data_IF_763483955455
#
_entry.id   IF_763483955455
#
_cell.length_a   1.000
_cell.length_b   1.000
_cell.length_c   1.000
_cell.angle_alpha   90.00
_cell.angle_beta   90.00
_cell.angle_gamma   90.00
#
_symmetry.space_group_name_H-M   'P 1'
#
loop_
_entity.id
_entity.type
_entity.pdbx_description
1 polymer ?
#
# COMPACT_ATOMS: atom_id res chain seq x y z
N UNK A 1 21.26 -3.70 -12.14
CA UNK A 1 20.57 -3.60 -11.15
C UNK A 1 19.34 -2.74 -10.67
N UNK A 2 18.20 -3.76 -10.98
CA UNK A 2 17.15 -3.14 -11.26
C UNK A 2 16.34 -2.75 -9.68
N UNK A 3 16.45 -1.55 -9.37
CA UNK A 3 15.95 -1.05 -8.23
C UNK A 3 14.25 -0.49 -8.91
N UNK A 4 13.27 -1.05 -8.65
CA UNK A 4 12.36 -0.40 -8.73
C UNK A 4 11.91 0.92 -8.07
N UNK A 5 11.96 1.89 -8.89
CA UNK A 5 11.30 3.05 -7.85
C UNK A 5 10.05 3.09 -7.31
N UNK A 6 10.39 3.36 -6.10
CA UNK A 6 9.16 3.13 -5.23
C UNK A 6 8.14 4.25 -5.47
N UNK A 7 6.96 4.44 -5.17
CA UNK A 7 6.21 5.39 -5.25
C UNK A 7 6.16 6.17 -4.19
N UNK A 8 5.61 7.36 -4.48
CA UNK A 8 5.32 8.16 -3.08
C UNK A 8 3.90 8.79 -2.45
N UNK A 9 3.28 7.07 -3.00
CA UNK A 9 1.71 7.17 -2.71
C UNK A 9 1.98 5.85 -1.27
N UNK A 10 1.13 7.02 -0.21
CA UNK A 10 1.36 6.28 0.74
C UNK A 10 -0.21 5.40 1.76
N UNK A 11 0.36 4.52 1.75
CA UNK A 11 -1.60 3.43 1.62
C UNK A 11 -1.65 3.80 2.93
N UNK A 12 -1.13 4.48 3.80
CA UNK A 12 -1.86 4.27 5.10
C UNK A 12 -2.75 5.75 4.93
N UNK A 13 -2.95 6.53 3.93
CA UNK A 13 -4.09 7.71 3.36
C UNK A 13 -4.94 7.33 3.11
N UNK A 14 -5.20 5.57 2.88
CA UNK A 14 -6.62 5.11 2.06
C UNK A 14 -7.07 4.36 3.08
N UNK A 15 -8.68 4.58 2.57
CA UNK A 15 -9.67 2.90 3.11
C UNK A 15 -10.12 2.32 2.32
N UNK A 16 -9.69 2.77 0.50
CA UNK A 16 -10.49 1.65 -0.08
C UNK A 16 -9.38 1.39 -1.17
N UNK A 17 -9.33 0.52 -1.11
CA UNK A 17 -7.97 -0.22 -1.79
C UNK A 17 -7.90 0.32 -3.33
N UNK A 18 -9.27 0.32 -3.88
CA UNK A 18 -9.50 0.40 -5.45
C UNK A 18 -8.52 1.97 -5.76
N UNK A 19 -8.87 2.80 -4.92
CA UNK A 19 -8.45 4.19 -4.43
C UNK A 19 -7.30 4.22 -4.44
N UNK A 20 -6.07 3.65 -3.69
CA UNK A 20 -5.06 3.31 -4.00
C UNK A 20 -4.44 2.84 -4.98
N UNK A 21 -4.89 2.21 -5.12
CA UNK A 21 -4.35 1.39 -6.38
C UNK A 21 -4.27 2.18 -7.90
N UNK A 22 -5.16 2.82 -7.70
CA UNK A 22 -5.57 3.57 -8.49
C UNK A 22 -4.33 4.95 -8.83
N UNK A 23 -3.94 5.04 -7.55
CA UNK A 23 -3.16 6.10 -7.34
C UNK A 23 -1.87 5.66 -7.65
N UNK A 24 -1.05 4.33 -6.82
CA UNK A 24 -0.30 3.66 -7.72
C UNK A 24 -0.42 3.48 -8.96
N UNK A 25 -1.03 3.41 -9.58
CA UNK A 25 -1.03 3.51 -11.21
C UNK A 25 -0.54 4.50 -11.83
N UNK A 26 -1.41 5.58 -11.66
CA UNK A 26 -1.44 6.76 -12.07
C UNK A 26 0.06 7.46 -11.76
N UNK A 27 0.83 7.63 -10.62
CA UNK A 27 2.01 7.75 -10.34
C UNK A 27 2.92 6.85 -10.87
N UNK A 28 2.89 5.43 -10.83
CA UNK A 28 4.12 4.65 -11.74
C UNK A 28 4.26 5.21 -13.52
N UNK A 29 2.41 4.95 -14.15
CA UNK A 29 2.54 5.72 -15.17
C UNK A 29 3.27 6.91 -15.57
N UNK A 30 3.46 7.92 -14.36
CA UNK A 30 4.05 8.93 -15.20
C UNK A 30 5.02 8.95 -14.86
N UNK A 31 5.89 8.12 -14.06
CA UNK A 31 7.06 8.22 -13.54
C UNK A 31 8.24 6.62 -13.69
N UNK A 32 7.32 5.61 -14.02
CA UNK A 32 8.21 4.38 -14.80
C UNK A 32 8.18 4.49 -16.24
N UNK A 33 8.92 3.98 -17.19
CA UNK A 33 8.62 4.36 -18.59
C UNK A 33 8.43 3.03 -18.71
N UNK A 34 7.17 2.70 -19.80
CA UNK A 34 6.74 1.56 -20.35
C UNK A 34 5.97 0.87 -19.20
N UNK A 35 5.32 1.37 -17.89
CA UNK A 35 4.72 0.99 -17.01
C UNK A 35 3.19 0.76 -17.82
N UNK A 36 2.27 -0.28 -17.53
CA UNK A 36 1.23 -0.85 -18.14
C UNK A 36 0.40 -1.71 -16.82
N UNK A 37 -0.96 -1.91 -17.09
CA UNK A 37 -1.32 -2.98 -16.03
C UNK A 37 -0.63 -4.60 -16.82
N UNK A 38 -0.51 -4.61 -17.81
CA UNK A 38 0.03 -6.01 -18.44
C UNK A 38 1.45 -5.84 -17.88
N UNK A 39 2.29 -4.81 -17.49
CA UNK A 39 3.45 -5.32 -16.57
C UNK A 39 3.53 -5.61 -15.25
N UNK A 40 2.34 -4.99 -14.43
CA UNK A 40 1.82 -5.21 -13.23
C UNK A 40 1.65 -6.22 -13.42
N UNK A 41 0.67 -7.22 -13.76
CA UNK A 41 0.18 -8.37 -13.58
C UNK A 41 1.36 -9.14 -13.82
N UNK A 42 2.20 -8.81 -14.97
CA UNK A 42 3.40 -9.89 -15.13
C UNK A 42 4.16 -10.16 -13.75
N UNK A 43 4.54 -8.23 -12.96
CA UNK A 43 5.69 -8.40 -11.91
C UNK A 43 5.09 -9.35 -10.85
N UNK A 44 3.32 -9.26 -10.58
CA UNK A 44 2.63 -9.27 -9.94
C UNK A 44 2.57 -11.43 -9.63
N UNK A 45 3.17 -11.88 -11.08
CA UNK A 45 3.02 -12.95 -10.81
C UNK A 45 1.50 -13.85 -11.84
N UNK A 46 1.01 -13.15 -11.97
CA UNK A 46 -0.42 -13.21 -12.20
C UNK A 46 -0.71 -13.15 -13.87
N UNK A 47 -1.35 -14.39 -14.17
CA UNK A 47 -1.40 -15.05 -15.63
C UNK A 47 -2.52 -13.75 -16.73
N UNK A 48 -2.65 -13.22 -15.72
CA UNK A 48 -4.50 -12.15 -16.76
C UNK A 48 -3.22 -11.14 -16.72
N UNK A 49 -3.60 -10.53 -17.77
CA UNK A 49 -2.77 -9.38 -18.26
C UNK A 49 -3.63 -8.19 -17.46
N UNK A 50 -5.09 -8.56 -17.77
CA UNK A 50 -5.91 -7.27 -17.33
C UNK A 50 -6.79 -6.93 -16.41
N UNK A 51 -5.85 -8.01 -15.14
CA UNK A 51 -6.63 -8.30 -13.72
C UNK A 51 -6.79 -7.12 -13.51
N UNK A 52 -5.28 -6.03 -13.37
CA UNK A 52 -5.70 -5.06 -12.23
C UNK A 52 -6.11 -3.86 -13.00
N UNK A 53 -6.48 -4.14 -14.59
CA UNK A 53 -7.40 -2.99 -15.43
C UNK A 53 -8.60 -3.23 -14.34
N UNK A 54 -9.51 -4.11 -14.67
CA UNK A 54 -10.76 -4.71 -14.32
C UNK A 54 -11.23 -4.13 -12.83
N UNK A 55 -10.19 -4.51 -11.99
CA UNK A 55 -10.19 -4.27 -10.63
C UNK A 55 -10.14 -2.93 -10.73
N UNK A 56 -9.36 -1.66 -11.29
CA UNK A 56 -9.41 -0.55 -11.31
C UNK A 56 -11.05 -0.14 -11.64
N UNK A 57 -11.56 -0.54 -12.76
CA UNK A 57 -12.82 -0.27 -12.86
C UNK A 57 -14.10 -0.30 -12.49
N UNK A 58 -13.92 -1.83 -11.50
CA UNK A 58 -14.56 -1.68 -10.58
C UNK A 58 -15.43 -3.55 -10.80
N UNK A 59 -15.14 -3.77 -12.42
CA UNK A 59 -15.55 -4.48 -12.76
C UNK A 59 -15.25 -6.18 -11.85
N UNK A 60 -14.13 -5.87 -10.82
CA UNK A 60 -14.06 -7.27 -10.33
C UNK A 60 -13.25 -6.40 -9.06
N UNK A 61 -13.29 -7.60 -7.67
CA UNK A 61 -12.78 -7.14 -7.20
C UNK A 61 -11.45 -8.11 -6.77
N UNK A 62 -10.23 -7.61 -6.08
CA UNK A 62 -9.36 -8.36 -5.48
C UNK A 62 -9.34 -9.46 -4.49
N UNK A 63 -8.54 -11.07 -5.40
CA UNK A 63 -8.78 -12.23 -4.71
C UNK A 63 -7.91 -11.68 -3.81
N UNK A 64 -8.51 -12.78 -2.68
CA UNK A 64 -7.74 -12.77 -1.49
C UNK A 64 -6.35 -13.82 -2.19
N UNK A 65 -6.39 -14.70 -2.78
CA UNK A 65 -5.09 -15.85 -3.19
C UNK A 65 -4.37 -14.24 -3.68
N UNK A 66 -4.61 -13.54 -4.41
CA UNK A 66 -3.71 -12.41 -5.02
C UNK A 66 -2.86 -10.80 -4.23
N UNK A 67 -4.22 -10.90 -3.19
CA UNK A 67 -3.26 -9.86 -2.17
C UNK A 67 -1.74 -9.51 -1.68
N UNK A 68 -1.06 -11.02 -1.02
CA UNK A 68 0.33 -11.20 -1.31
C UNK A 68 0.69 -10.55 -2.61
N UNK A 69 0.42 -11.19 -4.05
CA UNK A 69 0.83 -10.34 -5.16
C UNK A 69 1.25 -9.38 -5.40
N UNK A 70 -0.37 -8.79 -5.16
CA UNK A 70 0.16 -7.03 -5.53
C UNK A 70 0.64 -7.02 -4.45
N UNK A 71 1.01 -7.08 -3.39
CA UNK A 71 1.68 -6.11 -1.96
C UNK A 71 3.15 -6.29 -2.25
N UNK A 72 3.32 -7.41 -3.34
CA UNK A 72 5.21 -7.67 -3.43
C UNK A 72 5.50 -6.85 -4.48
N UNK A 73 4.52 -7.27 -6.06
CA UNK A 73 4.60 -5.64 -6.84
C UNK A 73 4.38 -4.65 -6.37
N UNK A 74 3.53 -3.99 -5.30
CA UNK A 74 3.59 -2.72 -5.52
C UNK A 74 5.06 -2.22 -4.15
N UNK A 75 5.33 -3.17 -4.02
CA UNK A 75 7.12 -2.58 -2.91
C UNK A 75 7.12 -2.26 -1.64
N UNK A 76 5.85 -3.00 -1.27
CA UNK A 76 5.08 -2.57 0.18
C UNK A 76 6.18 -3.21 0.88
N UNK A 77 6.93 -2.61 1.46
CA UNK A 77 7.30 -2.98 3.62
C UNK A 77 6.30 -3.44 3.93
N UNK A 78 6.84 -4.64 5.12
CA UNK A 78 6.42 -4.98 6.27
C UNK A 78 4.68 -5.03 6.15
N UNK A 79 5.02 -3.73 7.44
CA UNK A 79 3.93 -3.05 7.83
C UNK A 79 2.73 -2.54 6.81
N UNK A 80 3.58 -2.42 5.68
CA UNK A 80 2.39 -1.94 4.47
C UNK A 80 2.17 -3.02 3.75
N UNK A 81 2.25 -3.99 3.91
CA UNK A 81 1.92 -5.50 3.45
C UNK A 81 0.51 -5.67 4.07
N UNK A 82 0.76 -5.32 5.50
CA UNK A 82 -0.12 -5.96 6.52
C UNK A 82 -1.61 -4.82 6.54
N UNK A 83 -1.05 -3.42 6.28
CA UNK A 83 -2.28 -2.41 6.47
C UNK A 83 -3.08 -2.99 5.39
N UNK A 84 -2.58 -3.40 3.94
CA UNK A 84 -3.34 -3.95 2.53
C UNK A 84 -3.70 -4.74 2.96
N UNK A 85 -3.48 -6.05 3.28
CA UNK A 85 -3.95 -7.00 3.43
C UNK A 85 -5.35 -6.85 4.10
N UNK A 86 -5.30 -5.90 5.31
CA UNK A 86 -6.60 -5.40 5.94
C UNK A 86 -7.38 -4.70 5.16
N UNK A 87 -6.76 -3.59 4.74
CA UNK A 87 -7.61 -2.90 3.52
C UNK A 87 -8.45 -3.84 2.67
N UNK A 88 -7.48 -4.82 1.70
CA UNK A 88 -8.92 -5.36 0.98
C UNK A 88 -9.45 -6.78 2.22
N UNK A 89 -9.18 -7.02 3.00
CA UNK A 89 -10.63 -7.70 3.79
C UNK A 89 -11.67 -6.43 4.53
N UNK A 90 -11.61 -5.56 4.29
CA UNK A 90 -12.54 -4.58 5.25
C UNK A 90 -13.35 -4.08 3.82
N UNK A 91 -12.63 -4.16 2.77
CA UNK A 91 -13.23 -3.59 1.54
C UNK A 91 -14.02 -4.70 1.44
N UNK A 92 -13.71 -5.88 1.56
CA UNK A 92 -14.29 -7.00 0.55
C UNK A 92 -15.47 -7.65 1.84
N UNK A 93 -15.46 -7.22 3.47
CA UNK A 93 -16.29 -7.94 4.17
C UNK A 93 -17.71 -7.27 4.19
N UNK A 94 -18.93 -8.68 5.02
CA UNK A 94 -20.02 -8.29 3.77
C UNK A 94 -20.94 -7.79 5.45
N UNK A 95 -20.33 -8.34 6.51
CA UNK A 95 -21.16 -7.63 7.66
C UNK A 95 -20.71 -5.95 8.41
N UNK A 96 -21.59 -5.25 9.29
CA UNK A 96 -20.96 -4.62 9.89
C UNK A 96 -20.12 -4.71 10.87
N UNK A 97 -20.13 -6.37 11.64
CA UNK A 97 -19.18 -6.59 12.62
C UNK A 97 -18.09 -6.75 11.92
N UNK A 98 -17.56 -6.81 10.55
CA UNK A 98 -16.68 -7.39 10.58
C UNK A 98 -16.31 -6.16 10.05
N UNK A 99 -16.77 -5.32 9.26
CA UNK A 99 -16.27 -3.88 8.80
C UNK A 99 -15.72 -3.16 10.20
N UNK A 100 -16.60 -3.51 11.21
CA UNK A 100 -16.24 -2.49 12.16
C UNK A 100 -14.43 -2.84 13.08
N UNK A 101 -14.79 -4.17 13.04
CA UNK A 101 -13.76 -4.87 13.61
C UNK A 101 -12.46 -4.39 12.89
N UNK A 102 -12.26 -4.51 11.16
CA UNK A 102 -11.46 -4.24 10.25
C UNK A 102 -10.85 -3.01 10.36
N UNK A 103 -11.68 -2.08 10.58
CA UNK A 103 -11.32 -0.53 10.36
C UNK A 103 -10.87 -0.15 12.04
N UNK A 104 -11.10 -0.75 13.26
CA UNK A 104 -9.95 -0.29 14.31
C UNK A 104 -8.73 -1.32 13.87
N UNK A 105 -8.62 -2.48 13.24
CA UNK A 105 -7.07 -2.88 12.92
C UNK A 105 -6.83 -1.50 12.15
N UNK A 106 -7.37 -1.11 11.15
CA UNK A 106 -6.87 -0.27 10.16
C UNK A 106 -6.37 1.08 11.05
N UNK A 107 -7.44 1.39 11.77
CA UNK A 107 -6.70 2.93 12.56
C UNK A 107 -5.87 2.38 13.54
N UNK A 108 -5.53 1.09 14.17
CA UNK A 108 -4.66 1.18 14.93
C UNK A 108 -3.39 0.91 14.31
N UNK A 109 -3.18 -0.39 13.01
CA UNK A 109 -1.88 -0.01 12.31
C UNK A 109 -1.77 1.96 12.01
N UNK A 110 -2.72 2.46 11.74
CA UNK A 110 -2.36 3.70 11.36
C UNK A 110 -1.66 4.76 12.58
N UNK A 111 -2.09 4.30 13.64
CA UNK A 111 -1.66 5.05 15.01
C UNK A 111 -0.53 4.67 15.22
N UNK A 112 -0.24 3.20 14.79
CA UNK A 112 1.69 2.73 15.41
C UNK A 112 2.35 3.16 14.38
N UNK A 113 1.89 3.63 13.13
CA UNK A 113 2.53 4.04 12.19
C UNK A 113 3.10 5.31 12.64
N UNK A 114 2.36 6.35 13.08
CA UNK A 114 1.97 8.00 13.33
C UNK A 114 3.27 7.91 14.71
N UNK A 115 3.13 6.77 15.23
CA UNK A 115 4.25 6.79 16.89
C UNK A 115 5.13 6.74 16.12
N UNK A 116 5.69 5.61 15.33
CA UNK A 116 7.07 5.91 14.34
C UNK A 116 7.34 6.80 13.99
N UNK A 117 6.62 7.62 13.32
CA UNK A 117 7.15 8.98 12.49
C UNK A 117 7.52 10.24 13.55
N UNK A 118 7.05 9.99 14.79
CA UNK A 118 6.91 10.92 15.52
C UNK A 118 8.18 10.56 16.54
N UNK A 119 8.44 9.15 16.61
CA UNK A 119 9.75 8.99 17.52
C UNK A 119 11.18 9.15 16.49
N UNK A 120 10.87 9.26 15.32
CA UNK A 120 12.13 9.33 14.67
C UNK A 120 12.14 10.53 14.08
N UNK A 121 11.14 11.25 14.58
CA UNK A 121 11.65 12.82 14.47
C UNK A 121 12.22 13.58 15.70
N UNK A 122 11.68 13.02 16.43
CA UNK A 122 12.49 13.24 18.12
C UNK A 122 13.83 12.74 17.90
N UNK A 123 14.06 11.75 17.18
CA UNK A 123 15.40 11.22 17.64
C UNK A 123 15.95 12.22 16.95
N UNK A 124 15.80 12.47 15.56
CA UNK A 124 16.38 13.28 14.38
C UNK A 124 16.74 15.00 15.51
N UNK A 125 16.07 15.45 15.77
CA UNK A 125 16.11 16.70 16.73
C UNK A 125 16.73 16.66 17.45
N UNK A 126 16.60 15.34 18.45
CA UNK A 126 18.00 15.84 19.83
C UNK A 126 19.21 15.11 18.60
N UNK A 127 19.65 14.42 17.98
CA UNK A 127 20.71 14.25 17.21
C UNK A 127 21.56 16.19 16.93
N UNK A 128 20.49 16.22 16.46
CA UNK A 128 21.22 17.40 15.95
C UNK A 128 21.38 18.85 17.23
N UNK A 129 20.42 18.38 18.14
CA UNK A 129 20.77 19.12 19.41
C UNK A 129 21.91 18.71 20.05
N UNK A 130 22.38 17.77 20.19
CA UNK A 130 23.78 17.52 21.10
C UNK A 130 24.62 17.73 20.40
N UNK A 131 24.87 16.96 18.96
CA UNK A 131 26.46 17.01 18.85
C UNK A 131 26.88 18.45 18.27
N UNK A 132 26.08 19.66 17.86
CA UNK A 132 26.79 20.80 18.28
C UNK A 132 27.09 21.01 19.47
N UNK A 133 26.95 20.57 20.38
CA UNK A 133 26.85 21.06 21.90
C UNK A 133 28.56 20.97 21.83
N UNK A 134 29.68 19.57 21.34
CA UNK A 134 30.24 19.17 21.64
C UNK A 134 31.47 20.16 20.66
#
# INVERSE_FOLDING_TARGET
>A
MNQKKRSEIDIYNYFDYREYLQAEYTWRKQHIPGFSHRLFSTEAGISSPNYLFRILKGERGLNDSYTENFAVALGLAQNEKKYFSTLVEFNNAHSVDSKENLLRSLLALRYQRGIHRIADKKLKFFSKWYYPVI
#
